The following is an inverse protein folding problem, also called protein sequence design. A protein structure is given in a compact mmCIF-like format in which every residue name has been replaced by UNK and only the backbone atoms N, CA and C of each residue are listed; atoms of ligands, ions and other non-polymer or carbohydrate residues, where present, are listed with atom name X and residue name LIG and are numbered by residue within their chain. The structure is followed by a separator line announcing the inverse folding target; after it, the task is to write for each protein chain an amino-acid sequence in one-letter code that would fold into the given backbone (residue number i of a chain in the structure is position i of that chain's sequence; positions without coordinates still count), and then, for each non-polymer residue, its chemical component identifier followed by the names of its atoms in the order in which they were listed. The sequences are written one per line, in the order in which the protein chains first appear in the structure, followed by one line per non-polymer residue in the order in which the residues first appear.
data_IF_898390530704
#
_entry.id   IF_898390530704
#
_cell.length_a   1.000
_cell.length_b   1.000
_cell.length_c   1.000
_cell.angle_alpha   90.00
_cell.angle_beta   90.00
_cell.angle_gamma   90.00
#
_symmetry.space_group_name_H-M   'P 1'
#
loop_
_entity.id
_entity.type
_entity.pdbx_description
1 polymer ?
#
# COMPACT_ATOMS: atom_id res chain seq x y z
N UNK A 1 3.14 4.57 7.40
CA UNK A 1 3.74 4.82 5.66
C UNK A 1 2.51 5.19 4.71
N UNK A 2 1.27 4.99 4.55
CA UNK A 2 0.36 5.14 3.87
C UNK A 2 0.08 6.70 3.75
N UNK A 3 0.02 7.36 3.18
CA UNK A 3 -0.66 8.70 2.64
C UNK A 3 -2.17 8.65 3.42
N UNK A 4 -2.83 9.42 4.23
CA UNK A 4 -4.39 9.47 4.72
C UNK A 4 -5.75 9.67 3.56
N UNK A 5 -6.63 9.29 3.26
CA UNK A 5 -7.33 9.36 2.33
C UNK A 5 -8.19 10.87 3.04
N UNK A 6 -8.16 11.96 2.30
CA UNK A 6 -9.13 13.10 2.57
C UNK A 6 -10.38 12.68 2.82
N UNK A 7 -11.02 12.85 3.72
CA UNK A 7 -12.39 12.91 4.34
C UNK A 7 -12.91 11.11 4.40
N UNK A 8 -11.97 10.58 4.74
CA UNK A 8 -12.47 9.30 5.30
C UNK A 8 -11.49 9.02 6.70
N UNK A 9 -10.38 9.64 6.83
CA UNK A 9 -9.33 9.60 8.10
C UNK A 9 -9.09 11.04 8.52
N UNK A 10 -9.67 11.45 9.66
CA UNK A 10 -9.09 12.65 10.14
C UNK A 10 -8.08 13.11 10.70
N UNK A 11 -7.38 12.86 9.33
CA UNK A 11 -5.66 13.08 9.60
C UNK A 11 -5.04 13.58 8.36
N UNK A 12 -4.18 14.53 7.92
CA UNK A 12 -3.44 15.11 7.19
C UNK A 12 -2.17 14.44 6.92
N UNK A 13 -1.50 13.57 7.19
CA UNK A 13 -0.29 12.78 7.67
C UNK A 13 -0.25 11.23 7.99
N UNK A 14 0.73 10.67 7.84
CA UNK A 14 1.03 9.57 7.76
C UNK A 14 1.73 9.44 9.47
N UNK A 15 1.03 7.83 9.42
CA UNK A 15 1.43 8.04 11.36
C UNK A 15 2.78 7.68 11.63
N UNK A 16 3.49 7.32 10.17
CA UNK A 16 5.16 6.94 10.12
C UNK A 16 5.66 7.18 8.97
N UNK A 17 6.78 7.32 8.69
CA UNK A 17 7.28 7.43 7.31
C UNK A 17 8.59 6.35 7.67
N UNK A 18 8.90 6.00 6.42
CA UNK A 18 9.87 5.10 5.94
C UNK A 18 11.29 4.73 6.71
N UNK A 19 11.47 6.52 6.24
CA UNK A 19 12.92 6.30 7.08
C UNK A 19 13.20 6.50 8.26
N UNK A 20 11.97 6.99 9.24
CA UNK A 20 11.93 7.15 10.87
C UNK A 20 11.56 6.11 11.04
N UNK A 21 10.93 4.69 10.43
CA UNK A 21 11.42 3.41 10.92
C UNK A 21 12.36 2.49 10.62
N UNK A 22 13.20 3.05 9.71
CA UNK A 22 14.98 2.99 9.06
C UNK A 22 15.78 3.06 10.51
N UNK A 23 15.24 4.80 10.71
CA UNK A 23 16.22 5.28 12.01
C UNK A 23 16.10 4.80 13.44
N UNK A 24 14.59 4.09 13.38
CA UNK A 24 13.90 3.04 15.00
C UNK A 24 14.98 1.69 14.84
N UNK A 25 14.58 0.99 13.84
CA UNK A 25 15.30 0.02 13.68
C UNK A 25 16.97 -0.17 14.25
N UNK A 26 17.43 1.06 13.64
CA UNK A 26 18.88 1.26 13.45
C UNK A 26 19.48 1.54 14.72
N UNK A 27 18.62 1.81 16.02
CA UNK A 27 18.69 2.81 17.57
C UNK A 27 18.77 1.27 17.63
N UNK A 28 17.80 0.28 17.42
CA UNK A 28 17.40 -1.13 18.51
C UNK A 28 17.93 -2.27 17.70
N UNK A 29 19.26 -2.40 17.66
CA UNK A 29 19.85 -3.41 17.10
C UNK A 29 19.40 -5.05 17.66
N UNK A 30 19.17 -5.01 18.45
CA UNK A 30 18.92 -6.04 19.96
C UNK A 30 17.35 -6.32 20.14
N UNK A 31 16.33 -5.88 19.71
CA UNK A 31 15.07 -5.71 19.67
C UNK A 31 14.82 -7.08 18.90
N UNK A 32 14.03 -7.58 19.86
CA UNK A 32 13.40 -9.17 19.32
C UNK A 32 12.54 -8.59 18.17
N UNK A 33 12.71 -9.43 16.62
CA UNK A 33 12.09 -9.95 15.06
C UNK A 33 12.86 -8.72 14.70
N UNK A 34 14.01 -7.69 14.99
CA UNK A 34 14.87 -6.81 14.23
C UNK A 34 14.88 -7.16 13.00
N UNK A 35 15.32 -8.56 12.52
CA UNK A 35 15.75 -8.51 10.94
C UNK A 35 14.75 -8.94 10.35
N UNK A 36 13.48 -9.83 10.56
CA UNK A 36 11.98 -9.49 10.04
C UNK A 36 11.82 -8.03 9.69
N UNK A 37 11.54 -7.47 10.77
CA UNK A 37 10.92 -5.88 10.82
C UNK A 37 12.01 -5.21 9.72
N UNK A 38 13.25 -5.50 9.39
CA UNK A 38 14.03 -4.78 8.36
C UNK A 38 13.60 -5.38 6.96
N UNK A 39 13.05 -6.71 6.78
CA UNK A 39 12.92 -7.16 5.44
C UNK A 39 11.82 -6.84 5.35
N UNK A 40 10.59 -7.09 5.91
CA UNK A 40 9.33 -6.11 5.70
C UNK A 40 9.40 -4.77 5.39
N UNK A 41 10.35 -4.13 6.10
CA UNK A 41 10.39 -2.82 5.83
C UNK A 41 10.89 -2.33 4.11
N UNK A 42 12.06 -3.16 3.87
CA UNK A 42 12.45 -3.09 2.18
C UNK A 42 10.69 -3.30 0.85
N UNK A 43 10.30 -4.64 2.17
CA UNK A 43 9.25 -5.10 1.09
C UNK A 43 7.73 -3.69 0.68
N UNK A 44 7.83 -2.89 2.07
CA UNK A 44 6.70 -2.22 2.38
C UNK A 44 6.63 -1.09 1.22
N UNK A 45 5.59 -0.40 0.54
CA UNK A 45 5.37 0.18 -0.37
C UNK A 45 4.43 1.28 0.48
N UNK A 46 4.36 2.84 -0.11
CA UNK A 46 3.49 3.57 0.09
C UNK A 46 2.47 3.48 -1.09
N UNK A 47 1.20 3.62 -0.60
CA UNK A 47 -0.03 2.88 -1.68
C UNK A 47 -0.62 0.98 -1.90
N UNK A 48 0.33 0.64 -1.26
CA UNK A 48 -0.39 -0.81 -0.77
C UNK A 48 -0.99 -0.22 0.65
N UNK A 49 -2.14 -0.11 0.40
CA UNK A 49 -2.61 0.71 1.97
C UNK A 49 -3.66 -0.25 2.61
N UNK A 50 -3.81 -1.73 2.13
CA UNK A 50 -4.28 -2.62 3.17
C UNK A 50 -2.92 -3.82 3.32
N UNK A 51 -3.92 -4.69 4.03
CA UNK A 51 -2.74 -5.81 4.23
C UNK A 51 -2.47 -7.01 3.17
N UNK A 52 -4.19 -6.85 2.41
CA UNK A 52 -4.73 -7.26 1.09
C UNK A 52 -3.92 -7.47 0.10
N UNK A 53 -3.70 -5.72 -0.19
CA UNK A 53 -3.53 -5.28 -1.19
C UNK A 53 -1.32 -5.77 -1.12
N UNK A 54 -1.07 -5.40 -0.03
CA UNK A 54 0.73 -5.62 0.58
C UNK A 54 0.63 -7.52 0.13
N UNK A 55 -0.47 -8.29 0.35
CA UNK A 55 -0.05 -9.84 0.40
C UNK A 55 -0.02 -10.16 -1.16
N UNK A 56 -0.72 -9.84 -2.08
CA UNK A 56 -0.94 -9.15 -3.46
C UNK A 56 -0.17 -9.03 -4.15
N UNK A 57 0.54 -7.63 -3.91
CA UNK A 57 1.84 -7.25 -4.86
C UNK A 57 3.08 -8.08 -4.56
N UNK A 58 3.45 -8.23 -3.07
CA UNK A 58 3.94 -10.08 -2.85
C UNK A 58 3.97 -10.56 -3.93
N UNK A 59 2.84 -11.43 -3.56
CA UNK A 59 2.32 -12.85 -4.92
C UNK A 59 2.83 -12.48 -5.81
N UNK A 60 2.91 -11.31 -6.78
CA UNK A 60 2.93 -10.60 -8.16
C UNK A 60 3.83 -10.85 -8.11
N UNK A 61 5.12 -10.32 -7.38
CA UNK A 61 6.52 -10.51 -7.07
C UNK A 61 7.15 -11.84 -7.05
N UNK A 62 6.50 -12.76 -6.28
CA UNK A 62 6.79 -13.85 -5.69
C UNK A 62 6.84 -14.76 -7.36
N UNK A 63 5.64 -14.84 -7.98
CA UNK A 63 5.44 -15.10 -9.61
C UNK A 63 6.02 -14.28 -10.58
N UNK A 64 7.36 -13.68 -10.48
CA UNK A 64 7.90 -12.74 -11.42
C UNK A 64 7.22 -11.87 -12.28
N UNK A 65 6.20 -11.14 -12.08
CA UNK A 65 5.97 -10.35 -12.58
C UNK A 65 6.42 -9.03 -12.11
N UNK A 66 6.28 -7.92 -13.12
CA UNK A 66 7.12 -7.14 -12.91
C UNK A 66 6.38 -6.33 -11.32
N UNK A 67 6.93 -5.37 -11.09
CA UNK A 67 6.18 -4.22 -9.91
C UNK A 67 5.06 -3.99 -10.39
N UNK A 68 3.58 -3.67 -9.65
CA UNK A 68 2.62 -3.15 -10.39
C UNK A 68 3.02 -1.45 -9.69
N UNK A 69 1.94 -0.61 -10.47
CA UNK A 69 2.13 0.50 -10.05
C UNK A 69 0.92 0.49 -8.97
N UNK A 70 1.01 1.49 -7.98
CA UNK A 70 0.06 1.10 -6.87
C UNK A 70 -1.38 2.54 -6.52
N UNK A 71 -2.78 2.28 -6.20
CA UNK A 71 -3.43 3.34 -6.16
C UNK A 71 -3.63 4.14 -7.58
N UNK A 72 -3.72 3.17 -8.52
CA UNK A 72 -3.26 3.50 -10.20
C UNK A 72 -4.84 3.98 -10.80
N UNK A 73 -4.75 5.82 -10.86
CA UNK A 73 -5.72 6.40 -10.88
C UNK A 73 -5.82 6.12 -12.64
N UNK A 74 -7.27 5.63 -13.52
CA UNK A 74 -6.71 5.70 -14.92
C UNK A 74 -6.61 6.97 -15.61
N UNK A 75 -7.24 7.46 -15.46
CA UNK A 75 -6.97 8.90 -15.87
C UNK A 75 -6.16 10.34 -14.83
N UNK A 76 -5.02 10.54 -14.59
CA UNK A 76 -3.83 10.79 -13.95
C UNK A 76 -4.17 12.31 -14.13
N UNK A 77 -5.00 12.97 -14.91
CA UNK A 77 -5.30 14.14 -15.24
C UNK A 77 -6.94 14.88 -14.69
N UNK A 78 -7.74 13.80 -14.28
CA UNK A 78 -8.89 13.85 -13.59
C UNK A 78 -8.78 13.31 -12.11
N UNK A 79 -8.72 14.32 -11.44
CA UNK A 79 -9.18 14.03 -9.69
C UNK A 79 -10.44 13.46 -9.39
N UNK A 80 -11.81 12.97 -10.64
CA UNK A 80 -12.48 12.87 -10.45
C UNK A 80 -12.18 10.65 -11.12
N UNK A 81 -11.46 11.01 -11.70
CA UNK A 81 -11.37 9.51 -12.52
C UNK A 81 -10.74 8.20 -11.08
N UNK A 82 -11.85 6.93 -11.58
CA UNK A 82 -11.40 6.17 -10.66
C UNK A 82 -10.04 5.65 -10.51
N UNK A 83 -9.50 4.73 -9.14
CA UNK A 83 -8.14 4.27 -9.28
C UNK A 83 -8.16 2.67 -8.70
N UNK A 84 -7.51 2.15 -9.60
CA UNK A 84 -7.48 0.66 -9.09
C UNK A 84 -5.97 0.56 -8.00
N UNK A 85 -6.68 -0.42 -6.74
CA UNK A 85 -5.65 -0.81 -6.06
C UNK A 85 -4.25 -1.17 -6.85
N UNK A 86 -3.89 -1.86 -7.11
CA UNK A 86 -2.63 -2.20 -8.15
C UNK A 86 -3.34 -2.18 -9.82
N UNK A 87 -2.12 -1.57 -10.71
CA UNK A 87 -2.28 -2.04 -12.08
C UNK A 87 -0.76 -2.08 -12.86
N UNK A 88 -0.71 -1.90 -14.09
CA UNK A 88 -0.12 -1.59 -15.25
C UNK A 88 -0.45 -1.21 -16.36
N UNK A 89 -0.40 0.53 -16.48
CA UNK A 89 -0.91 1.19 -17.54
C UNK A 89 -0.14 0.64 -19.16
N UNK A 90 1.04 -0.02 -19.27
CA UNK A 90 1.15 -0.22 -20.30
C UNK A 90 0.72 -1.43 -20.98
N UNK A 91 0.26 -2.26 -20.00
CA UNK A 91 -0.69 -3.37 -20.15
C UNK A 91 -2.22 -3.06 -20.14
N UNK A 92 -2.63 -2.22 -20.05
CA UNK A 92 -3.81 -1.66 -19.53
C UNK A 92 -4.58 -2.57 -18.77
N UNK A 93 -4.25 -3.03 -17.83
CA UNK A 93 -4.74 -4.27 -16.70
C UNK A 93 -4.62 -3.39 -15.17
N UNK A 94 -6.20 -3.12 -14.69
CA UNK A 94 -6.53 -2.65 -13.34
C UNK A 94 -6.93 -4.36 -12.62
N UNK A 95 -5.95 -4.03 -11.10
CA UNK A 95 -6.16 -5.36 -10.09
C UNK A 95 -6.84 -4.47 -9.44
N UNK A 96 -8.18 -5.28 -8.93
CA UNK A 96 -8.76 -4.39 -7.58
C UNK A 96 -8.63 -5.81 -6.67
N UNK A 97 -8.65 -5.60 -5.36
CA UNK A 97 -8.62 -6.35 -4.23
C UNK A 97 -10.19 -5.97 -3.95
N UNK A 98 -11.13 -6.79 -4.13
CA UNK A 98 -12.52 -6.95 -3.85
C UNK A 98 -12.88 -7.41 -2.53
N UNK A 99 -13.09 -6.98 -1.03
CA UNK A 99 -12.85 -7.95 0.20
C UNK A 99 -13.86 -8.39 0.53
N UNK A 100 -13.88 -9.16 0.85
CA UNK A 100 -14.84 -9.79 1.62
C UNK A 100 -16.10 -8.79 2.29
N UNK A 101 -16.96 -8.82 2.20
CA UNK A 101 -18.00 -7.67 2.91
C UNK A 101 -18.09 -7.88 4.47
N UNK A 102 -17.25 -7.31 5.10
CA UNK A 102 -17.17 -6.35 6.76
C UNK A 102 -17.63 -5.42 6.34
N UNK A 103 -18.95 -5.13 5.74
CA UNK A 103 -20.00 -4.29 5.74
C UNK A 103 -20.28 -3.63 7.37
N UNK A 104 -19.30 -2.82 7.30
CA UNK A 104 -20.46 -1.20 7.73
C UNK A 104 -20.43 -0.38 6.48
N UNK A 105 -21.69 0.43 6.75
CA UNK A 105 -22.22 0.79 5.31
C UNK A 105 -21.06 1.96 5.15
N UNK A 106 -20.33 2.37 5.96
CA UNK A 106 -19.06 3.44 5.87
C UNK A 106 -18.26 3.28 4.96
N UNK A 107 -18.24 1.95 4.48
CA UNK A 107 -16.67 1.73 3.56
C UNK A 107 -17.18 1.00 2.08
N UNK A 108 -18.70 1.75 1.58
CA UNK A 108 -19.35 0.99 0.41
C UNK A 108 -19.40 2.74 -0.23
N UNK A 109 -18.11 3.40 -1.24
CA UNK A 109 -18.00 4.18 -1.97
C UNK A 109 -18.66 3.91 -3.37
#
# INVERSE_FOLDING_TARGET
IRMPRPGLEGRSEPYAFKEGLRLLIRQHPNMKGVEKTRLALDDMRVGADSFPETFLRLAMLDARLPEPELQLRVDPDDPWSPSADLGYRRFRTAVQYDGAPHLTRDQQS
#
